data_IF_176672345072
#
_entry.id   IF_176672345072
#
_cell.length_a   1.000
_cell.length_b   1.000
_cell.length_c   1.000
_cell.angle_alpha   90.00
_cell.angle_beta   90.00
_cell.angle_gamma   90.00
#
_symmetry.space_group_name_H-M   'P 1'
#
loop_
_entity.id
_entity.type
_entity.pdbx_description
1 polymer ?
#
# COMPACT_ATOMS: atom_id res chain seq x y z
N UNK A 1 -2.18 12.21 -23.96
CA UNK A 1 -3.06 10.77 -24.39
C UNK A 1 -3.46 10.21 -22.82
N UNK A 2 -4.52 9.37 -22.92
CA UNK A 2 -4.69 8.89 -21.21
C UNK A 2 -4.62 7.88 -21.65
N UNK A 3 -3.50 7.42 -20.90
CA UNK A 3 -3.17 5.47 -20.55
C UNK A 3 -4.67 4.78 -20.32
N UNK A 4 -4.92 3.75 -20.64
CA UNK A 4 -6.36 3.37 -20.06
C UNK A 4 -6.15 2.89 -18.61
N UNK A 5 -6.71 3.45 -17.43
CA UNK A 5 -6.78 2.89 -16.13
C UNK A 5 -7.64 1.45 -16.34
N UNK A 6 -7.18 0.65 -16.15
CA UNK A 6 -8.14 -0.99 -15.79
C UNK A 6 -8.52 -1.12 -14.42
N UNK A 7 -9.61 -1.38 -14.32
CA UNK A 7 -10.03 -1.62 -12.62
C UNK A 7 -10.67 -3.01 -12.40
N UNK A 8 -10.01 -3.66 -11.28
CA UNK A 8 -10.53 -4.80 -10.96
C UNK A 8 -11.19 -4.44 -9.59
N UNK A 9 -12.43 -5.14 -9.22
CA UNK A 9 -13.47 -4.92 -8.13
C UNK A 9 -13.30 -6.20 -7.59
N UNK A 10 -12.66 -6.26 -6.28
CA UNK A 10 -12.62 -7.37 -5.33
C UNK A 10 -14.04 -6.94 -4.21
N UNK A 11 -14.59 -8.33 -4.23
CA UNK A 11 -15.50 -8.14 -2.84
C UNK A 11 -15.30 -9.39 -2.07
N UNK A 12 -15.01 -9.05 -0.76
CA UNK A 12 -14.67 -10.11 0.30
C UNK A 12 -15.22 -9.48 1.05
N UNK A 13 -15.45 -10.68 2.09
CA UNK A 13 -16.26 -10.54 3.46
C UNK A 13 -15.04 -10.14 4.75
N UNK A 14 -13.81 -9.67 4.15
CA UNK A 14 -12.77 -9.70 4.67
C UNK A 14 -12.65 -8.30 5.64
N UNK A 15 -12.01 -8.07 6.81
CA UNK A 15 -11.66 -6.58 7.24
C UNK A 15 -11.28 -5.95 6.28
N UNK A 16 -11.31 -4.39 6.25
CA UNK A 16 -10.75 -3.53 5.08
C UNK A 16 -9.37 -3.17 5.48
N UNK A 17 -9.02 -3.20 6.07
CA UNK A 17 -7.30 -3.37 6.94
C UNK A 17 -6.17 -4.33 6.08
N UNK A 18 -6.65 -5.43 5.97
CA UNK A 18 -5.91 -6.70 5.10
C UNK A 18 -6.17 -6.08 3.54
N UNK A 19 -6.89 -5.75 2.75
CA UNK A 19 -7.73 -5.69 1.53
C UNK A 19 -6.67 -5.83 0.22
N UNK A 20 -6.03 -4.28 0.64
CA UNK A 20 -4.97 -3.47 -0.35
C UNK A 20 -3.67 -4.93 -0.61
N UNK A 21 -3.22 -5.38 0.19
CA UNK A 21 -2.22 -6.41 0.17
C UNK A 21 -3.15 -8.16 -0.50
N UNK A 22 -4.44 -8.57 0.22
CA UNK A 22 -4.61 -9.61 -1.08
C UNK A 22 -5.04 -8.95 -2.57
N UNK A 23 -5.68 -7.98 -2.61
CA UNK A 23 -6.02 -7.41 -3.56
C UNK A 23 -4.84 -7.44 -4.99
N UNK A 24 -3.38 -6.84 -4.54
CA UNK A 24 -2.33 -6.66 -5.14
C UNK A 24 -1.92 -8.41 -5.54
N UNK A 25 -1.71 -9.72 -4.75
CA UNK A 25 -1.82 -10.51 -5.05
C UNK A 25 -2.61 -11.04 -5.92
N UNK A 26 -4.30 -11.14 -5.59
CA UNK A 26 -4.78 -11.40 -6.88
C UNK A 26 -4.53 -10.83 -8.20
N UNK A 27 -4.47 -9.89 -8.03
CA UNK A 27 -3.99 -8.80 -9.60
C UNK A 27 -2.74 -9.50 -10.39
N UNK A 28 -2.21 -9.63 -9.09
CA UNK A 28 -0.66 -10.71 -10.09
C UNK A 28 -1.26 -11.56 -10.52
N UNK A 29 -1.87 -12.98 -9.76
CA UNK A 29 -2.29 -14.16 -10.23
C UNK A 29 -3.48 -13.84 -11.64
N UNK A 30 -3.71 -12.66 -12.38
CA UNK A 30 -4.16 -12.11 -13.69
C UNK A 30 -3.35 -12.03 -14.57
N UNK A 31 -1.80 -12.34 -14.20
CA UNK A 31 -0.96 -11.88 -15.41
C UNK A 31 -1.17 -10.68 -16.57
N UNK A 32 -1.70 -9.63 -15.89
CA UNK A 32 -1.62 -8.50 -16.87
C UNK A 32 -0.74 -8.17 -17.28
N UNK A 33 -0.92 -7.77 -18.85
CA UNK A 33 0.69 -7.34 -19.18
C UNK A 33 0.83 -6.23 -19.68
N UNK A 34 1.78 -5.42 -19.97
CA UNK A 34 1.91 -4.33 -20.02
C UNK A 34 1.32 -3.32 -19.01
N UNK A 35 1.40 -3.46 -18.34
CA UNK A 35 1.12 -2.58 -17.37
C UNK A 35 2.46 -1.78 -16.37
N UNK A 36 2.33 -0.67 -16.36
CA UNK A 36 3.48 0.50 -15.54
C UNK A 36 3.15 -0.28 -14.04
N UNK A 37 2.25 -0.07 -13.32
CA UNK A 37 2.06 -0.46 -12.12
C UNK A 37 0.40 -0.21 -11.47
N UNK A 38 0.14 -0.92 -10.48
CA UNK A 38 -0.99 -1.34 -9.29
C UNK A 38 -1.20 -0.33 -8.45
N UNK A 39 -2.43 0.11 -8.47
CA UNK A 39 -3.18 0.91 -7.44
C UNK A 39 -3.81 -0.13 -6.79
N UNK A 40 -3.70 -0.19 -5.29
CA UNK A 40 -5.03 -1.00 -4.60
C UNK A 40 -5.86 0.44 -3.67
N UNK A 41 -6.92 0.49 -4.15
CA UNK A 41 -7.66 1.56 -3.01
C UNK A 41 -8.94 0.74 -2.73
N UNK A 42 -9.09 1.09 -1.16
CA UNK A 42 -10.63 1.12 -0.74
C UNK A 42 -11.42 2.17 -1.23
N UNK A 43 -12.59 1.91 -1.25
CA UNK A 43 -13.81 2.72 -1.81
C UNK A 43 -13.92 4.03 -1.57
N UNK A 44 -13.44 4.13 -0.30
CA UNK A 44 -13.14 5.43 0.71
C UNK A 44 -12.39 6.25 0.05
N UNK A 45 -11.55 5.77 -0.67
CA UNK A 45 -10.42 6.76 -1.26
C UNK A 45 -10.52 7.16 -2.62
N UNK A 46 -10.79 8.34 -2.50
CA UNK A 46 -10.68 8.64 -4.10
C UNK A 46 -9.08 9.57 -4.70
N UNK A 47 -8.61 8.42 -5.54
CA UNK A 47 -7.07 8.79 -6.16
C UNK A 47 -7.35 10.12 -7.18
N UNK A 48 -6.41 10.84 -6.72
CA UNK A 48 -6.12 12.53 -7.97
C UNK A 48 -5.26 11.81 -8.63
N UNK A 49 -5.36 11.10 -10.01
CA UNK A 49 -4.84 10.09 -10.82
C UNK A 49 -3.84 11.76 -11.60
N UNK A 50 -4.43 12.71 -11.47
CA UNK A 50 -3.61 14.19 -12.16
C UNK A 50 -2.75 14.53 -11.21
N UNK A 51 -2.17 13.95 -10.13
CA UNK A 51 -0.72 14.55 -9.69
C UNK A 51 -0.16 13.46 -9.97
N UNK A 52 1.03 13.68 -10.60
CA UNK A 52 2.57 12.58 -10.74
C UNK A 52 2.86 12.71 -9.53
N UNK A 53 3.40 10.97 -9.86
CA UNK A 53 4.70 10.87 -8.68
C UNK A 53 5.75 10.10 -9.82
N UNK A 54 6.92 9.00 -9.37
CA UNK A 54 7.47 8.39 -10.20
C UNK A 54 6.83 6.98 -10.05
N UNK A 55 6.68 6.58 -11.33
CA UNK A 55 6.20 5.66 -11.49
C UNK A 55 6.97 4.52 -11.35
N UNK A 56 8.11 4.27 -11.25
CA UNK A 56 9.22 3.55 -10.55
C UNK A 56 9.14 3.61 -8.78
N UNK A 57 8.65 4.28 -8.21
CA UNK A 57 8.64 4.30 -6.66
C UNK A 57 7.12 3.25 -5.99
N UNK A 58 7.21 2.61 -5.14
CA UNK A 58 6.31 2.11 -4.01
C UNK A 58 5.56 3.76 -3.13
N UNK A 59 4.11 3.96 -3.38
CA UNK A 59 3.72 4.68 -2.96
C UNK A 59 2.63 4.03 -1.56
N UNK A 60 3.03 4.31 -0.69
CA UNK A 60 2.72 4.39 0.81
C UNK A 60 2.34 5.29 1.30
N UNK A 61 1.14 5.68 2.36
CA UNK A 61 0.70 6.18 3.15
C UNK A 61 1.26 6.66 4.31
N UNK A 62 1.94 7.45 5.37
CA UNK A 62 2.74 6.87 5.81
C UNK A 62 2.21 7.63 7.44
N UNK A 63 1.36 8.54 7.16
CA UNK A 63 1.20 9.40 8.25
C UNK A 63 2.29 9.97 8.95
N UNK A 64 3.37 10.31 8.02
CA UNK A 64 4.88 10.62 8.47
C UNK A 64 5.23 9.77 9.46
N UNK A 65 5.40 8.24 9.70
CA UNK A 65 5.71 7.47 10.27
C UNK A 65 6.38 6.22 9.58
N UNK A 66 7.82 5.55 8.99
CA UNK A 66 7.82 4.23 8.99
C UNK A 66 6.75 3.39 9.76
N UNK A 67 6.45 2.07 8.88
CA UNK A 67 6.07 1.27 9.46
C UNK A 67 7.21 0.37 10.48
N UNK A 68 8.46 0.77 10.60
CA UNK A 68 9.09 0.02 11.74
C UNK A 68 9.22 1.41 13.02
N UNK A 69 8.52 2.55 12.89
CA UNK A 69 8.17 3.27 13.99
C UNK A 69 7.21 3.20 14.40
N UNK A 70 6.36 2.96 13.42
CA UNK A 70 5.02 2.60 14.47
C UNK A 70 5.31 0.92 15.37
N UNK A 71 5.30 0.80 16.12
CA UNK A 71 5.20 0.02 17.40
C UNK A 71 3.59 -0.81 17.35
N UNK A 72 3.75 -1.99 16.84
CA UNK A 72 2.32 -2.51 17.40
C UNK A 72 2.22 -2.93 18.66
N UNK A 73 1.25 -2.12 19.37
CA UNK A 73 1.26 -2.07 20.41
C UNK A 73 0.54 -3.24 21.71
N UNK A 74 -0.46 -4.07 20.18
CA UNK A 74 -1.26 -5.21 20.97
C UNK A 74 -0.47 -6.36 21.71
N UNK A 75 -0.90 -6.36 22.46
CA UNK A 75 -0.77 -7.27 23.83
C UNK A 75 -0.98 -8.62 23.46
N UNK A 76 -2.01 -9.28 22.01
CA UNK A 76 -2.18 -10.35 21.45
C UNK A 76 -1.07 -10.94 21.11
N UNK A 77 -0.10 -11.33 21.54
CA UNK A 77 1.34 -12.01 21.39
C UNK A 77 1.84 -11.84 19.54
N UNK A 78 2.81 -11.62 19.80
CA UNK A 78 3.94 -11.32 18.75
C UNK A 78 3.68 -12.60 17.65
N UNK A 79 3.68 -12.33 17.08
CA UNK A 79 3.47 -13.56 15.72
C UNK A 79 4.47 -14.20 15.51
N UNK A 80 5.06 -15.21 15.52
CA UNK A 80 7.00 -15.00 15.44
C UNK A 80 7.06 -15.17 13.40
N UNK A 81 7.87 -14.52 13.26
CA UNK A 81 8.01 -13.87 11.83
C UNK A 81 9.18 -15.63 11.91
N UNK A 82 9.90 -16.06 12.76
CA UNK A 82 10.51 -17.48 12.77
C UNK A 82 10.01 -18.22 11.27
N UNK A 83 8.18 -18.67 11.51
CA UNK A 83 7.47 -19.21 10.45
C UNK A 83 7.56 -19.12 9.11
N UNK A 84 8.01 -17.66 8.81
CA UNK A 84 8.12 -17.16 7.47
C UNK A 84 9.56 -17.58 6.97
N UNK A 85 10.59 -17.40 7.95
CA UNK A 85 11.95 -17.76 7.40
C UNK A 85 12.02 -19.44 7.58
N UNK A 86 11.22 -20.34 8.16
CA UNK A 86 11.73 -21.83 7.88
C UNK A 86 10.82 -22.13 6.80
N UNK A 87 9.74 -21.06 6.24
CA UNK A 87 9.17 -21.31 4.85
C UNK A 87 10.16 -21.34 4.02
N UNK A 88 10.82 -19.71 4.33
CA UNK A 88 11.73 -19.37 2.83
C UNK A 88 12.97 -20.27 2.96
N UNK A 89 13.38 -21.04 3.97
CA UNK A 89 15.15 -21.42 3.77
C UNK A 89 14.52 -23.07 4.27
N UNK A 90 13.27 -23.60 4.76
CA UNK A 90 13.11 -25.49 4.35
C UNK A 90 12.41 -25.41 3.68
N UNK A 91 10.73 -25.37 3.72
CA UNK A 91 9.97 -25.64 2.53
C UNK A 91 10.09 -25.43 1.24
N UNK A 92 10.94 -24.07 1.16
CA UNK A 92 10.77 -23.63 0.00
C UNK A 92 11.97 -23.34 -0.84
N UNK A 93 13.07 -23.87 0.05
CA UNK A 93 14.63 -23.94 -0.37
C UNK A 93 15.19 -23.85 -1.82
N UNK A 94 14.47 -25.11 -2.07
CA UNK A 94 14.27 -25.51 -3.57
C UNK A 94 13.51 -24.81 -4.87
N UNK A 95 12.94 -23.69 -4.47
CA UNK A 95 11.13 -23.20 -5.14
C UNK A 95 12.04 -22.10 -5.50
N UNK A 96 12.59 -21.80 -6.86
CA UNK A 96 13.11 -20.44 -7.88
C UNK A 96 12.47 -19.04 -7.59
N UNK A 97 11.02 -19.19 -7.37
CA UNK A 97 10.87 -18.05 -7.25
C UNK A 97 10.67 -17.43 -5.65
N UNK A 98 10.58 -17.76 -4.72
CA UNK A 98 10.90 -18.00 -3.52
C UNK A 98 12.04 -17.28 -3.41
N UNK A 99 12.78 -17.96 -3.99
CA UNK A 99 14.41 -17.79 -3.86
C UNK A 99 15.19 -16.22 -4.93
N UNK A 100 14.59 -16.18 -5.48
CA UNK A 100 14.30 -15.05 -6.24
C UNK A 100 13.83 -13.68 -4.85
N UNK A 101 12.88 -13.79 -4.81
CA UNK A 101 12.12 -13.29 -3.64
C UNK A 101 12.47 -13.16 -2.28
N UNK A 102 13.69 -14.08 -2.29
CA UNK A 102 14.74 -13.77 -1.05
C UNK A 102 15.58 -12.83 -1.47
N UNK A 103 16.62 -13.16 -2.70
CA UNK A 103 17.60 -12.54 -3.49
C UNK A 103 17.50 -11.09 -3.24
N UNK A 104 16.10 -10.29 -3.43
CA UNK A 104 15.47 -9.79 -4.04
C UNK A 104 15.25 -8.40 -2.34
N UNK A 105 14.76 -9.70 -1.15
CA UNK A 105 14.59 -9.02 0.08
C UNK A 105 16.50 -8.47 0.32
N UNK A 106 17.11 -9.56 0.41
CA UNK A 106 18.65 -9.05 0.94
C UNK A 106 19.22 -8.30 0.17
N UNK A 107 18.81 -7.73 -0.75
CA UNK A 107 19.35 -6.76 -1.94
C UNK A 107 18.87 -5.58 -1.27
N UNK A 108 17.10 -5.31 -1.13
CA UNK A 108 16.57 -4.39 -0.93
C UNK A 108 17.40 -3.46 0.57
N UNK A 109 16.97 -4.50 1.64
CA UNK A 109 17.76 -4.28 3.04
C UNK A 109 19.13 -3.33 3.19
N UNK A 110 20.10 -4.08 1.87
CA UNK A 110 21.17 -3.61 1.44
C UNK A 110 21.55 -2.14 1.16
N UNK A 111 20.24 -1.83 0.24
CA UNK A 111 20.18 -0.64 -0.24
C UNK A 111 19.65 0.46 0.38
N UNK A 112 18.13 -0.12 1.65
CA UNK A 112 17.23 0.96 2.14
C UNK A 112 17.34 1.17 3.64
N UNK A 113 17.70 0.17 4.28
CA UNK A 113 17.52 -0.32 5.91
C UNK A 113 18.72 -0.81 6.40
N UNK A 114 20.22 -0.65 5.51
CA UNK A 114 20.92 -0.85 6.59
C UNK A 114 21.83 -2.08 6.05
N UNK A 115 23.02 -2.35 6.79
CA UNK A 115 23.68 -3.80 7.05
C UNK A 115 23.01 -4.92 7.90
N UNK A 116 22.00 -4.98 7.88
CA UNK A 116 20.83 -6.04 8.68
C UNK A 116 20.52 -7.57 7.72
N UNK A 117 21.38 -8.69 8.09
CA UNK A 117 20.83 -9.52 7.50
C UNK A 117 19.15 -9.69 6.97
N UNK A 118 18.98 -10.78 5.86
CA UNK A 118 17.22 -10.59 5.37
C UNK A 118 16.71 -11.64 6.56
N UNK A 119 18.15 -12.55 6.99
CA UNK A 119 17.72 -13.72 8.30
C UNK A 119 16.94 -13.04 9.26
N UNK A 120 18.07 -12.28 9.94
CA UNK A 120 17.95 -10.98 11.16
C UNK A 120 16.37 -10.25 11.08
N UNK A 121 16.32 -9.33 9.58
CA UNK A 121 14.98 -8.61 9.96
C UNK A 121 13.67 -9.14 9.27
N UNK A 122 13.94 -10.53 8.92
CA UNK A 122 12.26 -11.12 8.56
C UNK A 122 12.11 -12.03 9.84
N UNK A 123 13.06 -11.95 10.75
CA UNK A 123 12.08 -12.61 12.05
C UNK A 123 12.47 -11.73 13.08
N UNK A 124 12.61 -10.68 12.90
CA UNK A 124 12.26 -9.75 13.77
C UNK A 124 10.96 -9.10 14.12
N UNK A 125 10.26 -9.24 14.93
CA UNK A 125 9.27 -8.67 15.08
C UNK A 125 8.31 -7.50 15.28
N UNK A 126 8.60 -6.74 14.21
CA UNK A 126 8.39 -5.39 14.65
C UNK A 126 8.20 -4.86 12.99
N UNK A 127 7.31 -4.35 13.19
CA UNK A 127 6.34 -2.96 11.92
C UNK A 127 5.60 -3.28 11.61
N UNK A 128 4.39 -2.95 11.54
CA UNK A 128 2.75 -3.27 11.19
C UNK A 128 2.54 -1.97 9.74
N UNK A 129 2.19 -1.97 8.53
CA UNK A 129 1.98 -1.44 7.43
C UNK A 129 0.65 -1.93 7.17
N UNK A 130 -0.22 -1.12 7.54
CA UNK A 130 -1.91 -0.94 6.43
C UNK A 130 -2.18 0.43 6.10
N UNK A 131 -2.84 -0.02 4.97
CA UNK A 131 -3.13 1.00 4.67
C UNK A 131 -4.30 1.24 3.32
N UNK A 132 -5.35 2.05 3.48
CA UNK A 132 -6.36 2.14 2.71
C UNK A 132 -6.13 2.47 0.81
N UNK A 133 -4.66 2.85 0.59
CA UNK A 133 -4.02 2.95 -0.54
C UNK A 133 -2.55 2.58 -0.82
N UNK A 134 -2.12 1.57 -2.07
CA UNK A 134 -0.93 1.64 -2.03
C UNK A 134 -0.71 1.38 -3.60
N UNK A 135 0.38 2.04 -3.96
CA UNK A 135 0.80 2.08 -5.27
C UNK A 135 2.35 0.73 -5.35
N UNK A 136 2.47 0.17 -5.58
CA UNK A 136 3.68 -1.07 -6.71
C UNK A 136 3.66 -0.81 -7.62
N UNK A 137 5.07 -0.47 -7.97
CA UNK A 137 5.30 -0.54 -9.65
C UNK A 137 5.44 -2.13 -10.44
N UNK A 138 5.04 -2.21 -11.73
CA UNK A 138 4.75 -3.49 -11.91
C UNK A 138 6.07 -4.71 -11.97
N UNK A 139 7.24 -3.49 -12.45
CA UNK A 139 8.80 -5.01 -11.76
C UNK A 139 8.83 -5.26 -10.05
N UNK A 140 7.50 -4.62 -9.09
CA UNK A 140 7.51 -4.96 -7.97
C UNK A 140 6.44 -6.14 -7.61
N UNK A 141 5.27 -6.47 -8.38
CA UNK A 141 4.38 -7.02 -8.23
C UNK A 141 4.54 -8.60 -7.42
N UNK A 142 5.67 -9.29 -8.57
CA UNK A 142 5.80 -10.95 -8.38
C UNK A 142 6.45 -10.72 -6.63
N UNK A 143 7.63 -9.79 -6.40
CA UNK A 143 8.36 -9.82 -5.04
C UNK A 143 7.26 -9.41 -4.17
N UNK A 144 6.57 -8.39 -4.32
CA UNK A 144 5.26 -8.16 -2.73
C UNK A 144 4.40 -9.40 -2.75
N UNK A 145 3.89 -10.03 -3.83
CA UNK A 145 3.07 -11.09 -4.10
C UNK A 145 3.80 -12.49 -3.79
N UNK A 146 5.06 -12.70 -4.01
CA UNK A 146 5.77 -13.64 -3.23
C UNK A 146 5.73 -13.80 -1.39
N UNK A 147 6.51 -12.44 -1.15
CA UNK A 147 6.69 -12.48 0.48
C UNK A 147 5.26 -12.09 1.08
N UNK A 148 4.00 -11.48 0.85
CA UNK A 148 2.53 -11.48 1.38
C UNK A 148 2.24 -12.97 1.59
N UNK A 149 2.35 -14.22 0.14
CA UNK A 149 2.25 -15.50 0.24
C UNK A 149 2.40 -16.18 1.61
N UNK A 150 3.97 -15.92 1.75
CA UNK A 150 4.77 -16.50 2.57
C UNK A 150 4.35 -15.94 3.60
N UNK A 151 4.05 -15.13 4.07
CA UNK A 151 3.50 -14.45 5.51
C UNK A 151 1.78 -15.29 5.82
N UNK A 152 1.26 -15.10 4.58
CA UNK A 152 0.08 -15.61 4.89
C UNK A 152 -0.26 -17.38 5.19
N UNK A 153 0.96 -17.63 4.85
CA UNK A 153 0.96 -19.45 4.92
C UNK A 153 1.55 -19.79 6.36
N UNK A 154 2.69 -18.47 6.88
CA UNK A 154 2.82 -18.58 7.97
C UNK A 154 2.12 -18.34 9.05
N UNK A 155 0.72 -17.63 8.34
CA UNK A 155 -0.23 -17.29 9.55
C UNK A 155 0.17 -16.32 10.29
N UNK A 156 0.77 -15.29 9.79
CA UNK A 156 1.45 -14.11 9.65
C UNK A 156 -0.23 -12.64 9.40
N UNK A 157 -0.22 -12.17 9.83
CA UNK A 157 -1.21 -11.04 9.10
C UNK A 157 -0.27 -10.04 7.83
N UNK A 158 -0.92 -9.70 7.26
CA UNK A 158 -0.20 -9.44 5.49
C UNK A 158 0.55 -7.80 6.30
N UNK A 159 -0.63 -7.31 6.74
CA UNK A 159 0.53 -5.59 7.41
C UNK A 159 1.89 -6.14 7.95
N UNK A 160 2.51 -7.30 8.23
CA UNK A 160 3.23 -7.40 9.04
C UNK A 160 4.35 -7.38 7.30
N UNK A 161 4.03 -8.13 6.47
CA UNK A 161 4.52 -8.53 5.01
C UNK A 161 4.67 -7.17 4.22
N UNK A 162 3.52 -6.33 4.29
CA UNK A 162 3.68 -4.94 3.27
C UNK A 162 5.00 -3.91 4.58
N UNK A 163 4.84 -4.22 5.62
CA UNK A 163 5.82 -3.60 6.45
C UNK A 163 7.18 -3.83 5.92
N UNK A 164 7.73 -5.30 6.19
CA UNK A 164 9.26 -5.62 5.70
C UNK A 164 9.30 -5.43 3.99
N UNK A 165 8.33 -5.10 3.47
CA UNK A 165 8.66 -4.90 1.90
C UNK A 165 8.64 -3.77 1.72
N UNK A 166 8.23 -2.60 2.51
CA UNK A 166 8.08 -0.99 2.78
C UNK A 166 9.78 -0.88 2.65
N UNK A 167 10.70 -1.66 3.76
CA UNK A 167 11.61 -1.29 3.93
C UNK A 167 12.75 -2.03 3.26
N UNK A 168 12.45 -2.74 1.94
CA UNK A 168 13.35 -3.28 1.01
C UNK A 168 13.17 -2.80 -0.55
N UNK A 169 12.38 -1.37 -0.35
CA UNK A 169 12.14 -0.87 -1.86
C UNK A 169 12.31 0.86 -1.75
N UNK A 170 12.25 1.35 -2.90
CA UNK A 170 12.21 3.02 -2.65
C UNK A 170 10.86 3.19 -2.27
N UNK A 171 10.75 3.75 -1.28
CA UNK A 171 9.09 4.50 -0.85
C UNK A 171 8.87 6.15 -1.43
N UNK A 172 8.00 6.46 -2.37
CA UNK A 172 7.48 7.75 -1.87
C UNK A 172 6.59 7.74 -0.82
N UNK A 173 6.89 8.09 0.58
CA UNK A 173 5.91 8.56 1.60
C UNK A 173 4.99 9.44 1.33
N UNK A 174 4.02 9.45 1.35
CA UNK A 174 2.97 9.89 1.26
C UNK A 174 2.77 10.74 2.40
N UNK A 175 2.17 12.13 2.34
CA UNK A 175 1.88 12.38 3.73
C UNK A 175 0.46 12.06 4.31
N UNK A 176 -0.18 11.83 5.91
CA UNK A 176 -1.59 11.37 6.28
C UNK A 176 -2.83 11.40 5.12
N UNK A 177 -3.22 11.17 4.73
CA UNK A 177 -4.40 10.87 3.91
C UNK A 177 -5.06 12.35 4.26
N UNK A 178 -5.52 13.23 3.98
CA UNK A 178 -6.05 14.50 4.48
C UNK A 178 -7.42 14.01 3.94
N UNK A 179 -8.32 14.09 5.08
CA UNK A 179 -9.84 14.50 4.53
C UNK A 179 -10.06 15.85 4.44
N UNK A 180 -10.28 15.98 3.04
CA UNK A 180 -10.35 17.51 2.60
C UNK A 180 -12.00 18.28 3.38
N UNK A 181 -12.42 17.30 3.96
CA UNK A 181 -13.58 18.05 4.40
C UNK A 181 -13.07 18.08 6.43
N UNK A 182 -12.33 17.77 7.13
CA UNK A 182 -12.21 17.80 8.30
C UNK A 182 -11.73 19.70 8.67
N UNK A 183 -10.48 19.37 7.73
CA UNK A 183 -9.40 20.60 7.58
C UNK A 183 -9.76 22.08 7.27
N UNK A 184 -11.19 22.32 7.21
CA UNK A 184 -11.66 23.77 6.93
C UNK A 184 -11.10 24.37 5.61
N UNK A 185 -11.03 23.70 4.52
CA UNK A 185 -10.47 24.37 3.00
C UNK A 185 -9.11 24.24 3.41
N UNK A 186 -7.98 24.14 4.45
CA UNK A 186 -6.76 24.26 4.89
C UNK A 186 -5.86 23.74 4.09
N UNK A 187 -6.36 22.18 3.23
CA UNK A 187 -5.35 21.49 2.51
C UNK A 187 -5.20 22.00 1.13
N UNK A 188 -3.64 22.02 0.84
CA UNK A 188 -3.86 22.23 -0.99
C UNK A 188 -4.00 21.13 -1.60
N UNK A 189 -5.33 21.18 -2.15
CA UNK A 189 -6.02 19.92 -2.95
C UNK A 189 -4.97 19.92 -3.97
N UNK A 190 -4.36 20.52 -4.47
CA UNK A 190 -3.35 20.31 -5.70
C UNK A 190 -2.11 19.45 -5.73
N UNK A 191 -2.02 18.76 -4.58
CA UNK A 191 -0.78 18.12 -4.24
C UNK A 191 -1.46 16.81 -3.33
N UNK A 192 -2.18 16.62 -3.71
CA UNK A 192 -3.24 15.01 -2.94
C UNK A 192 -3.54 14.35 -3.37
N UNK A 193 -2.39 13.01 -3.96
CA UNK A 193 -2.45 12.09 -4.43
C UNK A 193 -3.38 11.07 -4.46
N UNK A 194 -3.58 11.44 -3.01
CA UNK A 194 -5.12 10.49 -2.46
C UNK A 194 -5.80 11.12 -1.48
N UNK A 195 -7.19 10.98 -1.70
CA UNK A 195 -7.98 11.96 -0.76
C UNK A 195 -9.14 10.38 -0.07
N UNK A 196 -9.06 10.76 1.25
CA UNK A 196 -9.89 9.79 2.01
C UNK A 196 -11.07 10.68 2.51
N UNK A 197 -11.97 11.10 1.49
CA UNK A 197 -13.49 11.64 2.07
C UNK A 197 -13.86 10.33 2.75
N UNK A 198 -13.93 10.52 4.55
CA UNK A 198 -14.48 9.39 5.18
C UNK A 198 -15.79 9.60 4.82
N UNK A 199 -16.47 9.24 4.30
CA UNK A 199 -17.93 8.63 4.40
C UNK A 199 -18.95 9.63 4.20
N UNK A 200 -19.49 9.63 2.32
CA UNK A 200 -20.56 9.91 2.77
C UNK A 200 -22.05 9.32 3.38
N UNK A 201 -21.68 8.43 3.70
CA UNK A 201 -22.92 7.81 4.47
C UNK A 201 -22.59 8.24 6.08
N UNK A 202 -21.75 8.74 6.35
CA UNK A 202 -21.42 9.57 8.05
C UNK A 202 -21.35 10.90 7.88
N UNK A 203 -22.18 11.63 6.89
CA UNK A 203 -22.11 12.83 6.67
C UNK A 203 -23.97 12.76 7.02
N UNK A 204 -24.61 13.19 7.85
CA UNK A 204 -25.79 13.42 8.46
C UNK A 204 -26.49 14.72 7.79
N UNK A 205 -25.32 15.80 8.41
CA UNK A 205 -25.68 16.61 7.88
C UNK A 205 -25.65 17.39 6.37
N UNK A 206 -26.95 17.64 5.82
CA UNK A 206 -27.03 18.47 4.44
C UNK A 206 -25.59 19.66 4.40
N UNK A 207 -25.58 20.32 4.56
CA UNK A 207 -24.25 21.40 4.58
C UNK A 207 -22.57 20.54 4.69
N UNK A 208 -22.57 19.25 5.21
CA UNK A 208 -21.42 18.73 4.94
C UNK A 208 -20.84 18.26 3.89
N UNK A 209 -22.42 17.76 3.05
CA UNK A 209 -22.04 17.12 2.21
C UNK A 209 -22.07 17.77 0.39
N UNK A 210 -23.15 19.11 0.85
CA UNK A 210 -22.51 19.73 0.24
C UNK A 210 -21.22 20.71 0.20
N UNK A 211 -20.64 20.92 0.93
CA UNK A 211 -19.17 21.14 1.14
C UNK A 211 -18.37 20.49 0.45
N UNK A 212 -18.99 19.06 0.82
CA UNK A 212 -17.94 17.81 0.29
C UNK A 212 -18.42 17.74 -1.60
N UNK A 213 -19.65 18.03 -1.93
CA UNK A 213 -19.79 18.11 -3.44
C UNK A 213 -18.81 19.06 -3.84
N UNK A 214 -19.09 20.22 -3.09
CA UNK A 214 -18.19 21.24 -4.16
C UNK A 214 -17.21 21.55 -4.07
N UNK A 215 -16.36 21.15 -2.92
CA UNK A 215 -15.03 20.59 -2.92
C UNK A 215 -14.33 19.87 -4.05
N UNK A 216 -14.71 18.24 -4.08
CA UNK A 216 -14.76 17.95 -5.17
C UNK A 216 -14.75 18.07 -6.44
N UNK A 217 -16.19 18.64 -6.88
CA UNK A 217 -16.24 19.44 -7.97
C UNK A 217 -16.23 20.50 -8.17
N UNK A 218 -15.32 21.65 -7.32
CA UNK A 218 -14.10 22.87 -7.85
C UNK A 218 -13.08 22.17 -8.20
N UNK A 219 -12.49 21.20 -7.38
CA UNK A 219 -11.33 20.25 -7.57
C UNK A 219 -11.22 19.99 -9.03
N UNK A 220 -12.22 18.68 -9.53
CA UNK A 220 -12.47 18.27 -10.35
C UNK A 220 -12.55 19.60 -11.94
N UNK A 221 -12.89 20.49 -11.30
CA UNK A 221 -13.39 21.25 -12.40
C UNK A 221 -12.09 22.29 -12.61
N UNK A 222 -11.61 22.87 -11.93
CA UNK A 222 -10.32 23.46 -11.86
C UNK A 222 -9.14 22.61 -12.76
N UNK A 223 -8.99 21.02 -12.07
CA UNK A 223 -8.08 20.43 -12.90
C UNK A 223 -8.50 20.35 -14.18
N UNK A 224 -9.72 19.57 -14.57
CA UNK A 224 -10.18 19.55 -16.08
C UNK A 224 -10.33 20.72 -16.86
N UNK A 225 -10.74 21.95 -16.43
CA UNK A 225 -10.81 23.18 -17.25
C UNK A 225 -10.15 24.39 -17.29
N UNK A 226 -9.15 24.45 -15.81
CA UNK A 226 -8.05 24.81 -15.97
C UNK A 226 -6.44 24.54 -16.47
N UNK A 227 -5.93 23.57 -16.90
CA UNK A 227 -5.22 23.13 -17.58
C UNK A 227 -5.58 23.21 -19.29
N UNK A 228 -5.30 24.84 -19.46
CA UNK A 228 -4.74 25.11 -20.34
C UNK A 228 -4.11 26.84 -20.22
#
# INVERSE_FOLDING_TARGET
>A
MIEPVNYVTMEENDHIQAMAAKCLVKVHQLKLQNVTGYYAISETILLQFWNWHDPKKVLFPSQNRRPQEALWTDSNGEPTCKTAYKLITEKYRDDEDVQQMWKEYQQGLSSHAGHMSAAEHIQADVGYADSMFVYIPSEKIDYFSRLVQIFDEAKIPEGFAVSKFLDTVEVEWLPPMTNPLTNNGKVDTRKLLAANPTRYTHHTELEERKLFCTTIVTTFRRVLLDIF
#
